data_IF_366959330764
#
_entry.id   IF_366959330764
#
_cell.length_a   1.000
_cell.length_b   1.000
_cell.length_c   1.000
_cell.angle_alpha   90.00
_cell.angle_beta   90.00
_cell.angle_gamma   90.00
#
_symmetry.space_group_name_H-M   'P 1'
#
loop_
_entity.id
_entity.type
_entity.pdbx_description
1 polymer ?
#
# COMPACT_ATOMS: atom_id res chain seq x y z
N UNK A 1 -2.71 -5.87 18.66
CA UNK A 1 -1.77 -4.58 18.30
C UNK A 1 -2.86 -3.71 17.79
N UNK A 2 -2.97 -2.74 18.05
CA UNK A 2 -3.93 -1.63 17.41
C UNK A 2 -3.30 -0.96 16.26
N UNK A 3 -4.09 -1.99 15.13
CA UNK A 3 -3.82 -1.68 13.61
C UNK A 3 -4.08 0.24 13.06
N UNK A 4 -4.64 0.79 14.26
CA UNK A 4 -4.84 2.01 13.91
C UNK A 4 -4.12 2.78 14.71
N UNK A 5 -2.91 2.88 15.22
CA UNK A 5 -2.02 3.25 16.52
C UNK A 5 -1.13 4.27 15.21
N UNK A 6 -1.00 4.03 14.05
CA UNK A 6 0.47 4.29 13.42
C UNK A 6 -0.11 4.91 12.29
N UNK A 7 0.17 5.68 11.09
CA UNK A 7 0.25 6.34 9.99
C UNK A 7 -0.84 5.11 9.17
N UNK A 8 -2.29 5.58 9.01
CA UNK A 8 -3.30 4.91 8.48
C UNK A 8 -3.62 5.03 7.04
N UNK A 9 -2.96 6.23 7.13
CA UNK A 9 -3.21 6.90 5.52
C UNK A 9 -3.43 6.45 4.16
N UNK A 10 -2.00 5.54 3.84
CA UNK A 10 -1.81 4.71 2.80
C UNK A 10 -2.75 3.04 2.76
N UNK A 11 -3.42 2.90 4.02
CA UNK A 11 -4.06 1.50 4.06
C UNK A 11 -5.41 1.18 3.18
N UNK A 12 -5.49 0.26 2.71
CA UNK A 12 -6.87 0.11 2.02
C UNK A 12 -7.89 -1.04 3.07
N UNK A 13 -9.27 -0.44 2.55
CA UNK A 13 -9.73 -0.99 3.67
C UNK A 13 -10.92 -1.62 2.23
N UNK A 14 -11.44 -2.67 2.50
CA UNK A 14 -12.90 -2.90 1.90
C UNK A 14 -14.27 -3.34 2.93
N UNK A 15 -15.16 -3.15 2.06
CA UNK A 15 -16.27 -4.05 3.25
C UNK A 15 -16.57 -5.38 2.96
N UNK A 16 -16.55 -5.99 4.63
CA UNK A 16 -16.77 -7.14 4.47
C UNK A 16 -18.34 -7.06 4.85
N UNK A 17 -19.36 -6.91 4.36
CA UNK A 17 -20.61 -7.00 5.36
C UNK A 17 -21.09 -8.47 5.00
N UNK A 18 -21.36 -9.60 5.57
CA UNK A 18 -21.86 -10.85 5.79
C UNK A 18 -23.25 -10.58 5.72
N UNK A 19 -24.41 -11.39 5.33
CA UNK A 19 -25.71 -10.98 5.36
C UNK A 19 -26.33 -11.84 6.62
N UNK A 20 -25.73 -12.23 6.90
CA UNK A 20 -25.53 -12.65 9.28
C UNK A 20 -25.19 -11.50 10.10
N UNK A 21 -24.43 -10.59 9.59
CA UNK A 21 -24.40 -9.28 10.33
C UNK A 21 -26.20 -9.00 10.78
N UNK A 22 -26.23 -9.08 12.03
CA UNK A 22 -27.52 -8.46 12.36
C UNK A 22 -27.36 -7.37 12.50
N UNK A 23 -29.18 -6.77 13.13
CA UNK A 23 -29.13 -5.23 12.75
C UNK A 23 -28.17 -4.44 13.43
N UNK A 24 -26.97 -4.37 13.00
CA UNK A 24 -26.08 -2.77 13.46
C UNK A 24 -26.77 -1.95 12.98
N UNK A 25 -27.33 -0.88 14.19
CA UNK A 25 -27.51 0.78 13.86
C UNK A 25 -26.05 1.72 13.49
N UNK A 26 -26.38 1.27 12.23
CA UNK A 26 -25.09 2.48 11.46
C UNK A 26 -25.93 3.50 11.18
N UNK A 27 -24.62 4.30 11.43
CA UNK A 27 -25.11 6.29 11.08
C UNK A 27 -25.10 6.29 9.76
N UNK A 28 -25.73 7.75 9.03
CA UNK A 28 -25.76 8.13 7.73
C UNK A 28 -24.11 7.82 7.40
N UNK A 29 -23.17 8.56 7.96
CA UNK A 29 -21.75 8.65 7.90
C UNK A 29 -21.27 7.66 8.18
N UNK A 30 -21.10 6.45 8.69
CA UNK A 30 -20.59 5.33 9.03
C UNK A 30 -21.17 4.18 7.18
N UNK A 31 -22.27 4.67 6.98
CA UNK A 31 -23.02 3.80 5.25
C UNK A 31 -21.79 4.84 4.05
N UNK A 32 -21.35 6.43 5.08
CA UNK A 32 -21.04 6.83 3.28
C UNK A 32 -19.93 6.21 3.48
N UNK A 33 -18.82 6.02 4.45
CA UNK A 33 -17.36 5.40 4.84
C UNK A 33 -17.35 4.15 4.15
N UNK A 34 -18.54 3.65 4.33
CA UNK A 34 -18.31 1.85 4.42
C UNK A 34 -18.06 1.83 2.67
N UNK A 35 -19.33 2.39 2.04
CA UNK A 35 -19.67 2.46 0.59
C UNK A 35 -18.28 3.16 -0.47
N UNK A 36 -17.54 4.05 0.52
CA UNK A 36 -16.38 4.74 -0.29
C UNK A 36 -15.32 3.43 -0.21
N UNK A 37 -15.20 2.97 0.93
CA UNK A 37 -14.52 1.34 1.15
C UNK A 37 -14.58 0.29 -0.29
N UNK A 38 -13.99 0.65 -1.04
CA UNK A 38 -14.46 -0.69 -2.34
C UNK A 38 -13.06 -1.72 -2.66
N UNK A 39 -12.12 -1.24 -1.28
CA UNK A 39 -10.79 -1.74 -1.36
C UNK A 39 -9.45 -1.74 -2.55
N UNK A 40 -9.71 -0.24 -2.99
CA UNK A 40 -9.45 0.26 -3.97
C UNK A 40 -8.68 1.33 -3.78
N UNK A 41 -9.30 2.34 -2.85
CA UNK A 41 -8.51 3.66 -2.40
C UNK A 41 -8.06 3.61 -1.18
N UNK A 42 -7.27 4.00 -0.79
CA UNK A 42 -6.26 4.38 0.60
C UNK A 42 -7.32 5.63 1.32
N UNK A 43 -6.89 5.57 2.92
CA UNK A 43 -7.95 6.19 3.62
C UNK A 43 -7.73 7.91 3.48
N UNK A 44 -6.41 8.22 2.57
CA UNK A 44 -6.31 9.43 2.32
C UNK A 44 -7.27 9.76 1.75
N UNK A 45 -7.13 9.10 0.34
CA UNK A 45 -8.05 9.45 -0.77
C UNK A 45 -9.27 9.11 -0.12
N UNK A 46 -9.93 8.38 0.88
CA UNK A 46 -11.71 8.30 1.04
C UNK A 46 -11.81 9.65 1.62
N UNK A 47 -11.08 9.89 3.01
CA UNK A 47 -10.84 11.29 3.16
C UNK A 47 -10.90 12.66 2.37
N UNK A 48 -10.88 12.64 1.24
CA UNK A 48 -10.97 13.59 0.30
C UNK A 48 -12.23 13.94 -0.41
N UNK A 49 -12.94 12.31 -0.61
CA UNK A 49 -13.89 12.35 -1.49
C UNK A 49 -15.00 12.17 -0.30
N UNK A 50 -15.06 11.98 0.88
CA UNK A 50 -15.49 12.30 1.54
C UNK A 50 -15.74 13.42 2.38
N UNK A 51 -15.13 14.35 2.08
CA UNK A 51 -14.43 15.68 3.09
C UNK A 51 -14.61 15.49 4.37
N UNK A 52 -14.14 14.46 5.14
CA UNK A 52 -14.05 14.24 6.07
C UNK A 52 -12.28 13.93 6.71
N UNK A 53 -12.03 14.70 7.91
CA UNK A 53 -11.09 14.80 7.90
C UNK A 53 -10.01 13.54 8.75
N UNK A 54 -8.89 13.06 8.97
CA UNK A 54 -8.70 12.04 9.39
C UNK A 54 -8.70 11.85 10.80
N UNK A 55 -8.69 12.86 11.46
CA UNK A 55 -9.04 12.98 12.71
C UNK A 55 -10.24 12.22 12.97
N UNK A 56 -11.31 12.33 12.17
CA UNK A 56 -12.62 11.99 12.83
C UNK A 56 -12.94 10.84 11.83
N UNK A 57 -12.23 10.18 10.91
CA UNK A 57 -12.42 9.43 9.75
C UNK A 57 -11.63 8.14 10.42
N UNK A 58 -10.65 8.38 11.24
CA UNK A 58 -10.17 7.53 12.37
C UNK A 58 -11.10 6.61 13.39
N UNK A 59 -11.69 6.98 14.07
CA UNK A 59 -12.22 6.58 14.95
C UNK A 59 -13.39 5.80 14.12
N UNK A 60 -13.96 6.19 13.24
CA UNK A 60 -14.88 5.58 12.33
C UNK A 60 -14.42 4.28 11.64
N UNK A 61 -13.56 4.20 11.15
CA UNK A 61 -12.64 3.03 10.64
C UNK A 61 -12.25 2.18 11.50
N UNK A 62 -12.32 2.60 12.99
CA UNK A 62 -12.23 1.37 14.09
C UNK A 62 -13.25 1.54 14.66
N UNK A 63 -13.98 1.49 14.65
CA UNK A 63 -15.37 1.15 15.17
C UNK A 63 -16.25 0.28 13.60
N UNK A 64 -16.22 0.63 12.61
CA UNK A 64 -16.25 -0.23 11.47
C UNK A 64 -15.48 -1.88 11.61
N UNK A 65 -14.18 -1.51 11.98
CA UNK A 65 -13.18 -2.81 12.29
C UNK A 65 -13.37 -3.46 13.41
N UNK A 66 -13.90 -2.82 14.15
CA UNK A 66 -14.04 -3.41 15.85
C UNK A 66 -15.41 -4.65 15.52
N UNK A 67 -16.33 -4.41 14.75
CA UNK A 67 -17.76 -4.61 14.06
C UNK A 67 -17.38 -5.74 13.09
N UNK A 68 -15.99 -5.80 12.39
CA UNK A 68 -15.85 -6.94 11.30
C UNK A 68 -15.93 -6.13 9.99
N UNK A 69 -17.21 -5.17 10.15
CA UNK A 69 -17.63 -4.43 8.66
C UNK A 69 -16.74 -4.32 7.71
N UNK A 70 -15.36 -3.97 8.43
CA UNK A 70 -14.21 -3.60 7.03
C UNK A 70 -13.18 -4.57 7.41
N UNK A 71 -12.34 -5.22 6.50
CA UNK A 71 -11.63 -5.59 6.54
C UNK A 71 -9.87 -4.75 5.30
N UNK A 72 -9.39 -5.01 6.07
CA UNK A 72 -8.08 -4.82 5.29
C UNK A 72 -7.61 -5.59 4.12
N UNK A 73 -7.43 -4.79 2.85
CA UNK A 73 -7.05 -5.10 1.50
C UNK A 73 -5.89 -4.88 1.32
N UNK A 74 -4.68 -5.92 1.76
CA UNK A 74 -3.77 -5.67 0.61
C UNK A 74 -3.48 -5.42 -0.68
N UNK A 75 -4.75 -6.01 -1.39
CA UNK A 75 -4.58 -6.47 -2.67
C UNK A 75 -5.50 -5.40 -3.91
N UNK A 76 -5.14 -4.30 -3.72
CA UNK A 76 -6.48 -3.43 -4.38
C UNK A 76 -6.36 -2.33 -4.95
N UNK A 77 -4.80 -1.61 -4.95
CA UNK A 77 -4.29 -0.24 -5.45
C UNK A 77 -4.12 -0.72 -6.49
N UNK A 78 -3.78 -0.05 -7.74
CA UNK A 78 -2.94 -0.14 -8.78
C UNK A 78 -1.40 -1.31 -8.88
N UNK A 79 -1.40 -2.10 -8.97
CA UNK A 79 -0.07 -3.08 -8.49
C UNK A 79 0.77 -2.30 -9.55
N UNK A 80 1.96 -2.74 -8.88
CA UNK A 80 3.21 -2.79 -9.98
C UNK A 80 2.92 -4.26 -10.88
N UNK A 81 2.46 -3.59 -11.91
CA UNK A 81 3.05 -4.91 -13.43
C UNK A 81 4.12 -5.80 -13.23
N UNK A 82 4.19 -6.93 -13.54
CA UNK A 82 4.92 -7.90 -13.49
C UNK A 82 6.06 -7.37 -14.73
N UNK A 83 6.09 -6.57 -15.28
CA UNK A 83 6.96 -5.64 -16.10
C UNK A 83 7.82 -4.92 -15.47
N UNK A 84 7.54 -4.32 -14.60
CA UNK A 84 7.92 -3.22 -13.53
C UNK A 84 9.24 -4.14 -12.70
N UNK A 85 8.11 -5.05 -12.40
CA UNK A 85 9.20 -5.68 -11.16
C UNK A 85 10.15 -6.98 -12.09
N UNK A 86 10.10 -7.28 -13.28
CA UNK A 86 11.05 -7.59 -14.42
C UNK A 86 12.08 -6.78 -14.47
N UNK A 87 11.78 -5.82 -14.57
CA UNK A 87 12.78 -4.09 -14.89
C UNK A 87 13.84 -4.31 -13.77
N UNK A 88 12.88 -3.83 -12.53
CA UNK A 88 13.57 -3.28 -11.13
C UNK A 88 14.56 -4.75 -11.03
N UNK A 89 14.36 -6.26 -11.03
CA UNK A 89 15.39 -6.88 -10.96
C UNK A 89 16.02 -7.18 -11.98
N UNK A 90 16.32 -6.78 -13.41
CA UNK A 90 17.27 -6.74 -14.38
C UNK A 90 17.66 -5.77 -14.15
N UNK A 91 17.79 -4.69 -13.70
CA UNK A 91 18.26 -3.23 -13.67
C UNK A 91 19.21 -2.98 -12.20
N UNK A 92 18.30 -3.79 -10.99
CA UNK A 92 18.89 -4.36 -9.52
C UNK A 92 20.54 -5.50 -9.73
N UNK A 93 20.48 -6.10 -10.92
CA UNK A 93 20.88 -7.28 -11.14
C UNK A 93 22.58 -6.98 -11.74
N UNK A 94 22.44 -5.83 -13.03
CA UNK A 94 23.21 -5.00 -13.74
C UNK A 94 24.43 -4.87 -12.49
N UNK A 95 24.03 -4.13 -11.23
CA UNK A 95 24.39 -3.19 -10.10
C UNK A 95 25.39 -3.87 -9.34
N UNK A 96 24.65 -5.12 -8.90
CA UNK A 96 24.56 -6.19 -7.39
C UNK A 96 24.67 -7.04 -8.17
N UNK A 97 24.56 -7.66 -9.40
CA UNK A 97 24.98 -9.23 -9.57
C UNK A 97 23.27 -9.93 -9.03
N UNK A 98 24.18 -11.42 -8.83
CA UNK A 98 22.50 -12.25 -8.61
C UNK A 98 22.02 -11.69 -7.58
N UNK A 99 22.75 -11.18 -6.26
CA UNK A 99 21.98 -11.14 -5.02
C UNK A 99 20.96 -10.06 -5.49
N UNK A 100 20.18 -9.91 -6.25
CA UNK A 100 19.49 -8.69 -6.63
C UNK A 100 18.28 -8.98 -6.40
N UNK A 101 17.75 -10.13 -6.77
CA UNK A 101 17.01 -10.89 -6.37
C UNK A 101 16.15 -11.08 -4.48
N UNK A 102 17.67 -11.29 -3.65
CA UNK A 102 17.68 -11.76 -2.83
C UNK A 102 16.96 -10.19 -1.62
N UNK A 103 17.76 -9.04 -2.11
CA UNK A 103 17.81 -7.71 -1.86
C UNK A 103 16.23 -7.19 -2.16
N UNK A 104 15.60 -7.20 -3.48
CA UNK A 104 14.07 -6.66 -3.35
C UNK A 104 12.92 -7.75 -2.60
N UNK A 105 13.18 -9.21 -2.26
CA UNK A 105 12.74 -9.98 -1.77
C UNK A 105 12.76 -9.53 -0.29
N UNK A 106 14.22 -8.92 0.09
CA UNK A 106 14.30 -8.75 1.55
C UNK A 106 13.57 -6.94 1.46
N UNK A 107 13.73 -6.04 0.84
CA UNK A 107 12.55 -4.98 0.77
C UNK A 107 11.65 -5.26 0.81
N UNK A 108 10.89 -6.10 0.01
CA UNK A 108 9.34 -6.35 0.16
C UNK A 108 8.62 -6.87 1.52
N UNK A 109 9.71 -7.48 2.11
CA UNK A 109 8.99 -8.34 3.21
C UNK A 109 9.38 -7.25 4.52
N UNK A 110 10.17 -6.26 4.09
CA UNK A 110 10.16 -5.08 5.43
C UNK A 110 9.47 -4.17 5.02
N UNK A 111 8.77 -4.04 3.66
CA UNK A 111 7.35 -3.16 4.00
C UNK A 111 6.32 -3.98 3.59
N UNK A 112 6.40 -5.24 4.41
CA UNK A 112 5.06 -6.23 4.47
C UNK A 112 3.80 -6.18 3.16
N UNK A 113 4.56 -6.00 2.25
CA UNK A 113 3.99 -6.64 1.13
C UNK A 113 4.63 -8.19 0.28
N UNK A 114 3.56 -8.78 -0.16
CA UNK A 114 3.74 -9.73 -1.26
C UNK A 114 4.29 -9.57 -2.20
N UNK A 115 5.54 -10.39 -2.79
CA UNK A 115 6.64 -10.11 -4.06
C UNK A 115 5.77 -9.63 -5.55
N UNK A 116 4.66 -10.29 -5.38
CA UNK A 116 3.33 -10.12 -6.73
C UNK A 116 2.26 -9.71 -6.39
N UNK A 117 1.84 -8.93 -5.32
CA UNK A 117 1.32 -7.53 -4.87
C UNK A 117 1.84 -5.98 -3.92
N UNK A 118 2.93 -5.50 -4.86
CA UNK A 118 3.29 -4.00 -4.79
C UNK A 118 2.57 -3.05 -4.71
N UNK A 119 1.87 -2.32 -4.42
CA UNK A 119 1.27 -1.30 -4.62
C UNK A 119 1.99 -0.20 -5.70
N UNK A 120 1.41 0.52 -6.70
CA UNK A 120 2.04 1.43 -7.46
C UNK A 120 2.64 2.88 -6.46
N UNK A 121 1.81 3.05 -5.55
CA UNK A 121 1.61 4.15 -4.47
C UNK A 121 2.95 4.10 -3.78
N UNK A 122 3.70 2.32 -3.80
CA UNK A 122 4.85 2.36 -2.45
C UNK A 122 5.72 1.93 -3.35
N UNK A 123 6.08 2.13 -4.63
CA UNK A 123 7.07 1.53 -5.61
C UNK A 123 8.08 3.17 -5.05
N UNK A 124 8.12 3.98 -4.98
CA UNK A 124 8.86 5.00 -4.74
C UNK A 124 9.56 4.72 -3.17
N UNK A 125 8.73 4.01 -2.49
CA UNK A 125 9.21 3.11 -0.97
C UNK A 125 10.18 2.07 -1.68
N UNK A 126 10.13 1.63 -2.26
CA UNK A 126 10.62 0.36 -2.59
C UNK A 126 12.04 0.58 -3.04
N UNK A 127 11.69 1.39 -4.20
CA UNK A 127 12.87 2.10 -5.13
C UNK A 127 14.25 2.62 -3.83
N UNK A 128 13.73 3.17 -2.88
CA UNK A 128 14.68 3.90 -2.31
C UNK A 128 15.43 2.71 -0.70
N UNK A 129 14.56 1.67 -0.63
CA UNK A 129 15.01 1.08 0.02
C UNK A 129 15.89 0.00 -0.71
N UNK A 130 15.63 0.14 -1.87
CA UNK A 130 16.60 -1.31 -2.69
C UNK A 130 17.46 0.03 -2.58
N UNK A 131 17.56 1.28 -3.26
CA UNK A 131 18.96 2.21 -3.38
C UNK A 131 19.75 2.10 -2.07
N UNK A 132 19.36 2.13 -0.95
CA UNK A 132 19.80 2.07 0.06
C UNK A 132 21.31 1.05 -0.10
N UNK A 133 20.84 -0.26 -0.60
CA UNK A 133 21.86 -1.54 -0.45
C UNK A 133 22.71 -1.08 -1.26
N UNK A 134 22.63 -0.46 -2.40
CA UNK A 134 23.68 -0.11 -3.27
C UNK A 134 25.06 0.73 -2.74
N UNK A 135 26.21 0.16 -2.72
CA UNK A 135 27.65 0.66 -2.15
C UNK A 135 28.38 1.70 -2.82
N UNK A 136 27.90 1.83 -3.75
CA UNK A 136 28.49 2.41 -5.03
C UNK A 136 27.39 3.54 -5.23
N UNK A 137 28.22 5.11 -4.77
CA UNK A 137 27.40 6.29 -4.82
C UNK A 137 26.55 6.63 -6.36
N UNK A 138 27.10 6.83 -7.11
CA UNK A 138 27.53 6.89 -8.38
C UNK A 138 25.60 5.53 -9.38
N UNK A 139 26.42 4.64 -9.02
CA UNK A 139 25.28 3.59 -9.16
C UNK A 139 24.30 3.62 -8.88
N UNK A 140 24.10 3.75 -7.46
CA UNK A 140 23.09 4.20 -6.79
C UNK A 140 21.75 5.31 -6.95
N UNK A 141 22.94 6.25 -7.52
CA UNK A 141 21.88 7.58 -8.22
C UNK A 141 21.44 7.04 -9.41
N UNK A 142 21.98 6.25 -10.51
CA UNK A 142 21.72 6.11 -11.40
C UNK A 142 20.46 5.24 -11.69
N UNK A 143 20.89 4.06 -10.58
CA UNK A 143 19.42 3.22 -10.20
C UNK A 143 18.39 4.02 -9.82
N UNK A 144 18.38 5.03 -8.95
CA UNK A 144 17.49 5.23 -8.47
C UNK A 144 16.53 6.25 -9.38
N UNK A 145 17.31 7.27 -10.33
CA UNK A 145 16.57 8.16 -11.36
C UNK A 145 16.06 7.15 -12.40
N UNK A 146 16.47 6.28 -12.83
CA UNK A 146 16.27 5.18 -13.80
C UNK A 146 14.61 4.65 -13.29
N UNK A 147 14.75 3.91 -11.87
CA UNK A 147 13.39 3.33 -11.77
C UNK A 147 12.35 4.52 -11.14
N UNK A 148 12.84 6.20 -10.76
CA UNK A 148 11.76 6.61 -10.65
C UNK A 148 11.14 7.14 -11.82
N UNK A 149 11.71 7.60 -13.17
CA UNK A 149 11.15 8.14 -14.15
C UNK A 149 10.39 6.91 -14.47
N UNK A 150 10.76 5.73 -14.86
CA UNK A 150 10.09 4.45 -14.96
C UNK A 150 8.60 4.18 -14.39
N UNK A 151 8.87 4.80 -12.82
CA UNK A 151 7.17 4.53 -12.38
C UNK A 151 6.55 5.64 -12.41
N UNK A 152 6.70 6.59 -12.73
CA UNK A 152 6.09 8.24 -12.83
C UNK A 152 5.40 8.01 -14.59
N UNK A 153 5.39 6.79 -15.29
CA UNK A 153 4.86 6.17 -16.95
C UNK A 153 3.96 5.47 -16.67
#
# INVERSE_FOLDING_TARGET
MDLFSGNISHMIFKASINPDLGKISLSKGMLGVLSALNGSRDVASVSRVLKIPMTDLRPILRKLHKHELIVTSVKAGPMLNGDFISLLQTQLADVMGPIANMLIKDAMKRMAVSPTSVPVNRATELIDLISLKIPIDDKKRAFRESMLNRAAT
#
